data_IF_862151620852
#
_entry.id   IF_862151620852
#
_cell.length_a   1.000
_cell.length_b   1.000
_cell.length_c   1.000
_cell.angle_alpha   90.00
_cell.angle_beta   90.00
_cell.angle_gamma   90.00
#
_symmetry.space_group_name_H-M   'P 1'
#
loop_
_entity.id
_entity.type
_entity.pdbx_description
1 polymer ?
#
# COMPACT_ATOMS: atom_id res chain seq x y z
N UNK A 1 33.05 -20.62 -44.06
CA UNK A 1 32.07 -21.16 -43.19
C UNK A 1 31.31 -19.80 -42.13
N UNK A 2 29.97 -20.06 -41.87
CA UNK A 2 29.36 -18.92 -41.05
C UNK A 2 29.11 -19.84 -39.52
N UNK A 3 29.75 -19.41 -38.54
CA UNK A 3 29.32 -19.69 -37.26
C UNK A 3 27.56 -19.55 -37.48
N UNK A 4 27.23 -20.58 -36.22
CA UNK A 4 25.21 -20.50 -36.39
C UNK A 4 25.20 -18.90 -35.38
N UNK A 5 24.59 -17.99 -35.24
CA UNK A 5 24.41 -17.08 -34.22
C UNK A 5 23.54 -17.48 -33.26
N UNK A 6 24.24 -17.98 -32.04
CA UNK A 6 23.37 -18.44 -31.31
C UNK A 6 22.57 -17.02 -30.10
N UNK A 7 21.44 -16.61 -30.76
CA UNK A 7 20.65 -15.69 -30.06
C UNK A 7 19.33 -16.19 -29.20
N UNK A 8 19.83 -16.87 -28.16
CA UNK A 8 18.92 -17.24 -27.35
C UNK A 8 18.81 -16.15 -26.25
N UNK A 9 18.18 -15.75 -26.50
CA UNK A 9 17.69 -14.66 -25.49
C UNK A 9 17.09 -15.63 -24.00
N UNK A 10 17.39 -15.96 -23.35
CA UNK A 10 16.88 -16.61 -21.92
C UNK A 10 16.24 -16.11 -21.45
N UNK A 11 14.84 -15.77 -21.84
CA UNK A 11 13.73 -15.03 -21.01
C UNK A 11 13.32 -16.29 -19.89
N UNK A 12 14.09 -16.30 -19.15
CA UNK A 12 13.87 -16.84 -17.33
C UNK A 12 12.64 -16.92 -17.57
N UNK A 13 11.88 -17.91 -16.95
CA UNK A 13 10.40 -18.16 -16.39
C UNK A 13 9.41 -16.86 -15.91
N UNK A 14 8.01 -16.11 -17.08
CA UNK A 14 7.68 -15.08 -16.70
C UNK A 14 7.09 -15.44 -15.50
N UNK A 15 7.49 -15.05 -14.18
CA UNK A 15 6.68 -14.92 -12.93
C UNK A 15 5.33 -13.94 -12.92
N UNK A 16 4.21 -14.62 -13.18
CA UNK A 16 3.25 -13.84 -13.08
C UNK A 16 3.25 -12.69 -12.08
N UNK A 17 2.90 -11.66 -12.01
CA UNK A 17 3.01 -10.71 -11.15
C UNK A 17 1.49 -10.82 -10.38
N UNK A 18 1.42 -10.37 -9.46
CA UNK A 18 -0.28 -10.21 -8.83
C UNK A 18 -0.66 -9.33 -9.50
N UNK A 19 -2.10 -9.37 -9.79
CA UNK A 19 -3.21 -8.08 -10.40
C UNK A 19 -2.96 -7.03 -9.51
N UNK A 20 -2.74 -6.22 -9.85
CA UNK A 20 -2.20 -4.62 -9.16
C UNK A 20 -3.82 -3.49 -9.60
N UNK A 21 -4.23 -3.38 -8.59
CA UNK A 21 -5.49 -2.20 -8.55
C UNK A 21 -4.83 -0.60 -8.18
N UNK A 22 -5.02 -0.02 -8.89
CA UNK A 22 -4.42 1.40 -8.45
C UNK A 22 -6.21 2.49 -9.04
N UNK A 23 -5.98 3.64 -8.34
CA UNK A 23 -6.40 4.68 -8.26
C UNK A 23 -6.46 5.82 -7.58
N UNK A 24 -6.71 6.86 -8.22
CA UNK A 24 -6.26 8.29 -7.22
C UNK A 24 -7.66 8.58 -6.78
N UNK A 25 -7.75 8.91 -5.59
CA UNK A 25 -8.34 9.28 -4.65
C UNK A 25 -8.78 10.19 -3.68
N UNK A 26 -9.81 11.16 -3.98
CA UNK A 26 -10.29 12.34 -3.82
C UNK A 26 -10.24 12.67 -1.75
N UNK A 27 -10.46 13.40 -1.27
CA UNK A 27 -10.40 13.43 0.10
C UNK A 27 -11.53 12.86 0.99
N UNK A 28 -12.56 12.82 -0.07
CA UNK A 28 -14.19 12.02 0.45
C UNK A 28 -14.47 10.47 0.42
N UNK A 29 -13.34 10.23 -0.58
CA UNK A 29 -13.30 8.51 -1.01
C UNK A 29 -11.90 8.03 0.29
N UNK A 30 -11.19 8.81 0.55
CA UNK A 30 -9.92 8.55 1.29
C UNK A 30 -10.63 8.64 2.68
N UNK A 31 -11.07 9.39 2.98
CA UNK A 31 -11.91 8.99 4.32
C UNK A 31 -12.98 7.94 4.59
N UNK A 32 -13.39 7.74 3.30
CA UNK A 32 -14.31 6.61 3.31
C UNK A 32 -13.15 5.01 3.11
N UNK A 33 -12.07 5.16 2.72
CA UNK A 33 -11.28 4.25 2.68
C UNK A 33 -10.82 3.79 4.72
N UNK A 34 -10.63 4.65 5.16
CA UNK A 34 -9.92 4.82 6.25
C UNK A 34 -10.52 4.66 7.62
N UNK A 35 -12.76 5.13 7.24
CA UNK A 35 -13.29 4.40 8.36
C UNK A 35 -13.78 2.85 7.83
N UNK A 36 -13.97 2.63 6.66
CA UNK A 36 -13.66 1.37 6.49
C UNK A 36 -12.94 0.23 7.26
N UNK A 37 -11.97 0.99 6.63
CA UNK A 37 -10.45 -0.14 6.87
C UNK A 37 -10.57 -0.42 9.20
N UNK A 38 -11.09 0.38 9.41
CA UNK A 38 -11.22 0.81 11.00
C UNK A 38 -12.46 0.22 11.49
N UNK A 39 -13.77 -0.18 11.12
CA UNK A 39 -14.77 -0.35 10.74
C UNK A 39 -15.20 -2.04 10.51
N UNK A 40 -14.32 -2.38 9.55
CA UNK A 40 -14.60 -3.90 8.88
C UNK A 40 -13.15 -4.89 8.58
N UNK A 41 -12.15 -4.04 8.88
CA UNK A 41 -11.34 -4.79 8.76
C UNK A 41 -10.22 -5.38 9.90
N UNK A 42 -9.58 -6.05 9.97
CA UNK A 42 -8.59 -7.12 10.82
C UNK A 42 -7.14 -6.39 10.43
N UNK A 43 -7.15 -5.46 11.03
CA UNK A 43 -5.47 -4.80 10.97
C UNK A 43 -4.39 -5.46 11.29
N UNK A 44 -3.29 -5.53 10.27
CA UNK A 44 -2.32 -6.32 10.62
C UNK A 44 -1.49 -5.48 11.06
N UNK A 45 -0.94 -4.32 9.99
CA UNK A 45 0.36 -2.76 10.65
C UNK A 45 -0.70 -1.86 9.77
N UNK A 46 0.44 -0.63 10.16
CA UNK A 46 0.65 0.12 9.56
C UNK A 46 1.96 0.80 9.55
N UNK A 47 2.28 1.14 8.76
CA UNK A 47 3.44 2.34 8.12
C UNK A 47 3.83 3.29 7.53
N UNK A 48 4.70 3.94 7.78
CA UNK A 48 4.85 5.60 6.71
C UNK A 48 5.87 5.22 6.38
N UNK A 49 5.62 5.84 4.91
CA UNK A 49 6.84 6.14 4.22
C UNK A 49 7.32 7.83 4.36
N UNK A 50 8.61 7.85 5.16
CA UNK A 50 8.98 9.34 5.48
C UNK A 50 8.59 10.57 4.71
N UNK A 51 7.73 11.77 4.91
CA UNK A 51 8.98 12.67 5.13
C UNK A 51 9.61 13.53 6.22
N UNK A 52 10.11 14.42 6.22
CA UNK A 52 10.78 14.60 7.58
C UNK A 52 10.97 14.59 8.88
N UNK A 53 9.15 14.24 9.13
CA UNK A 53 9.11 14.11 10.66
C UNK A 53 8.01 13.37 11.73
N UNK A 54 7.88 12.62 10.55
CA UNK A 54 6.78 11.25 11.28
C UNK A 54 7.93 9.79 11.29
N UNK A 55 7.90 9.50 12.59
CA UNK A 55 8.61 8.34 12.72
C UNK A 55 7.23 6.98 13.42
N UNK A 56 8.16 5.53 13.00
CA UNK A 56 7.20 4.89 12.98
C UNK A 56 7.16 4.20 14.60
N UNK A 57 7.85 4.73 15.74
CA UNK A 57 7.87 5.67 17.41
C UNK A 57 6.65 6.37 17.37
N UNK A 58 5.70 7.09 16.65
CA UNK A 58 4.17 7.74 16.53
C UNK A 58 3.42 7.02 16.46
N UNK A 59 3.53 5.82 15.25
CA UNK A 59 2.02 4.82 15.38
C UNK A 59 1.94 4.06 16.74
N UNK A 60 2.68 3.42 16.98
CA UNK A 60 2.75 2.27 18.59
C UNK A 60 2.50 3.03 19.97
N UNK A 61 2.40 4.54 19.70
CA UNK A 61 1.91 5.41 20.90
C UNK A 61 -0.05 5.89 21.06
N UNK A 62 0.06 5.16 19.69
CA UNK A 62 -2.03 5.43 19.20
C UNK A 62 -2.56 4.11 19.94
N UNK A 63 -2.30 2.97 20.46
CA UNK A 63 -2.43 2.08 21.33
C UNK A 63 -3.82 1.50 21.05
N UNK A 64 -4.10 1.84 19.91
CA UNK A 64 -5.30 0.78 19.20
C UNK A 64 -5.41 0.67 17.55
N UNK A 65 -5.82 0.08 16.77
CA UNK A 65 -5.73 -0.09 15.31
C UNK A 65 -6.47 1.29 14.83
N UNK A 66 -7.22 1.33 15.50
CA UNK A 66 -7.97 2.74 14.88
C UNK A 66 -7.22 4.33 15.18
N UNK A 67 -6.30 4.07 16.28
CA UNK A 67 -5.35 5.26 16.77
C UNK A 67 -4.59 5.14 15.55
N UNK A 68 -4.21 3.76 15.41
CA UNK A 68 -2.61 3.91 13.91
C UNK A 68 -3.16 4.52 13.01
N UNK A 69 -4.48 4.19 12.26
CA UNK A 69 -4.88 4.37 11.17
C UNK A 69 -5.55 6.26 11.36
N UNK A 70 -5.85 6.57 12.21
CA UNK A 70 -6.36 7.72 11.88
C UNK A 70 -5.41 8.64 12.55
N UNK A 71 -3.90 8.29 13.14
CA UNK A 71 -2.74 8.99 12.79
C UNK A 71 -2.51 8.89 11.61
N UNK A 72 -1.98 7.62 10.84
CA UNK A 72 -1.78 7.97 9.05
C UNK A 72 -2.67 8.55 8.36
N UNK A 73 -3.85 8.60 8.76
CA UNK A 73 -4.88 9.68 8.04
C UNK A 73 -4.27 11.08 8.05
N UNK A 74 -4.09 11.51 9.11
CA UNK A 74 -3.67 12.93 9.77
C UNK A 74 -2.15 12.82 9.18
N UNK A 75 -1.32 12.05 9.08
CA UNK A 75 0.18 12.05 8.89
C UNK A 75 -0.06 12.54 7.01
N UNK A 76 -1.09 11.41 6.56
CA UNK A 76 -1.42 11.88 4.66
C UNK A 76 -1.65 13.29 4.74
N UNK A 77 -2.39 13.74 5.36
CA UNK A 77 -3.08 14.97 4.97
C UNK A 77 -2.37 15.91 5.16
N UNK A 78 -1.58 16.08 6.56
CA UNK A 78 -0.62 17.16 7.14
C UNK A 78 0.30 17.42 5.97
N UNK A 79 1.33 16.49 5.01
CA UNK A 79 2.59 16.50 4.76
C UNK A 79 3.14 15.74 5.34
N UNK A 80 2.92 15.73 6.96
CA UNK A 80 4.31 14.91 7.40
C UNK A 80 4.67 13.38 6.93
N UNK A 81 3.97 12.49 6.38
CA UNK A 81 4.51 10.90 5.78
C UNK A 81 4.11 11.43 3.97
N UNK A 82 5.00 11.66 3.25
CA UNK A 82 4.72 11.14 1.98
C UNK A 82 4.38 10.06 1.15
N UNK A 83 4.02 8.77 2.22
CA UNK A 83 3.21 7.50 2.21
C UNK A 83 2.47 7.10 3.02
N UNK A 84 1.99 6.03 3.19
CA UNK A 84 1.33 4.86 4.13
C UNK A 84 1.37 3.72 3.17
N UNK A 85 1.80 2.60 3.94
CA UNK A 85 1.58 1.21 3.61
C UNK A 85 0.92 1.03 4.89
N UNK A 86 -0.35 0.09 4.59
CA UNK A 86 -1.42 -0.97 5.35
C UNK A 86 -1.47 -1.69 4.70
N UNK A 87 -1.22 -2.96 6.08
CA UNK A 87 -1.82 -4.63 6.11
C UNK A 87 -2.82 -4.75 7.01
N UNK A 88 -3.63 -5.20 5.90
CA UNK A 88 -4.89 -5.97 7.03
C UNK A 88 -6.04 -7.32 6.09
N UNK A 89 -6.56 -7.62 6.85
CA UNK A 89 -7.61 -8.76 6.49
C UNK A 89 -8.73 -8.30 6.18
N UNK A 90 -9.31 -8.30 4.96
CA UNK A 90 -10.48 -8.26 4.72
C UNK A 90 -11.16 -9.70 3.80
N UNK A 91 -12.63 -9.93 4.13
CA UNK A 91 -13.32 -11.08 3.49
C UNK A 91 -12.24 -12.20 2.97
N UNK A 92 -11.73 -12.78 4.04
CA UNK A 92 -10.57 -13.78 4.22
C UNK A 92 -9.35 -14.01 3.45
N UNK A 93 -9.19 -12.42 2.92
CA UNK A 93 -7.85 -12.45 2.23
C UNK A 93 -7.36 -10.95 2.66
N UNK A 94 -5.43 -11.49 3.09
CA UNK A 94 -4.94 -10.40 2.91
C UNK A 94 -4.17 -9.29 2.20
N UNK A 95 -4.76 -8.21 2.68
CA UNK A 95 -4.67 -7.11 1.11
C UNK A 95 -3.56 -6.10 1.99
N UNK A 96 -2.66 -5.58 0.77
CA UNK A 96 -1.87 -4.45 1.07
C UNK A 96 -1.94 -3.40 0.07
N UNK A 97 -1.89 -2.18 0.79
CA UNK A 97 -2.99 -1.02 0.51
C UNK A 97 -1.44 0.03 0.35
N UNK A 98 -0.86 0.31 -0.63
CA UNK A 98 -0.02 2.11 -0.71
C UNK A 98 -0.34 3.20 -0.84
N UNK A 99 -0.79 4.00 -0.02
CA UNK A 99 -0.73 5.26 -0.61
C UNK A 99 0.06 5.95 -0.30
N UNK A 100 0.07 7.03 -1.53
CA UNK A 100 1.15 7.89 -1.83
C UNK A 100 0.32 9.11 -2.28
N UNK A 101 1.02 10.25 -1.94
CA UNK A 101 0.71 11.59 -2.06
C UNK A 101 0.90 11.69 -3.53
N UNK A 102 0.12 12.36 -4.31
CA UNK A 102 0.12 12.84 -5.58
C UNK A 102 -0.36 14.63 -5.71
N UNK A 103 -0.45 15.58 -7.03
CA UNK A 103 -0.75 16.58 -6.86
C UNK A 103 -2.45 16.91 -7.11
N UNK A 104 -2.88 15.44 -7.49
CA UNK A 104 -4.41 15.13 -7.82
C UNK A 104 -5.05 14.57 -6.73
N UNK A 105 -4.41 14.09 -5.76
CA UNK A 105 -5.17 13.61 -4.47
C UNK A 105 -3.99 12.11 -3.69
N UNK A 106 -4.50 11.53 -3.68
CA UNK A 106 -4.07 10.01 -3.07
C UNK A 106 -3.95 8.84 -3.58
N UNK A 107 -2.90 8.58 -4.56
CA UNK A 107 -2.88 7.44 -5.06
C UNK A 107 -3.07 5.92 -4.25
N UNK A 108 -4.06 5.20 -4.70
CA UNK A 108 -4.16 3.89 -3.77
C UNK A 108 -3.23 2.89 -5.07
N UNK A 109 -2.48 2.54 -4.32
CA UNK A 109 -1.90 1.20 -5.06
C UNK A 109 -2.18 0.03 -4.06
N UNK A 110 -2.89 -1.14 -4.66
CA UNK A 110 -3.78 -2.16 -4.01
C UNK A 110 -3.14 -3.53 -4.70
N UNK A 111 -2.58 -4.28 -3.69
CA UNK A 111 -2.18 -5.79 -3.86
C UNK A 111 -2.70 -6.76 -2.87
N UNK A 112 -3.83 -8.17 -3.44
CA UNK A 112 -4.42 -8.73 -2.36
C UNK A 112 -3.20 -10.00 -2.58
N UNK A 113 -2.53 -10.55 -1.28
CA UNK A 113 -1.23 -11.25 -1.32
C UNK A 113 -1.69 -12.53 -1.81
N UNK A 114 -2.75 -13.19 -1.85
CA UNK A 114 -3.02 -14.63 -2.53
C UNK A 114 -2.39 -14.75 -3.82
N UNK A 115 -2.58 -13.51 -4.67
CA UNK A 115 -2.08 -13.28 -6.03
C UNK A 115 -0.92 -13.08 -6.12
N UNK A 116 -0.17 -12.73 -5.12
CA UNK A 116 0.85 -12.47 -5.26
C UNK A 116 2.44 -13.00 -4.72
N UNK A 117 2.27 -14.83 -4.49
CA UNK A 117 2.72 -15.66 -3.94
C UNK A 117 2.34 -17.41 -4.55
N UNK A 118 1.02 -16.66 -6.05
CA UNK A 118 0.77 -18.25 -6.72
C UNK A 118 1.52 -17.90 -8.15
#
# INVERSE_FOLDING_TARGET
>A
MKLPSTDETDVGPEIPLPPLQEAVLDETTLDQLFFDLAEAAELVSVSLKAGATARAGDLQRAGSAGGELAFARRALGDGTALGVQIRYRFAGSEWWDTLLRVPSGVRLVRVRIEDALG
#
